data_IF_320763888422
#
_entry.id   IF_320763888422
#
_cell.length_a   1.000
_cell.length_b   1.000
_cell.length_c   1.000
_cell.angle_alpha   90.00
_cell.angle_beta   90.00
_cell.angle_gamma   90.00
#
_symmetry.space_group_name_H-M   'P 1'
#
loop_
_entity.id
_entity.type
_entity.pdbx_description
1 polymer ?
#
# COMPACT_ATOMS: atom_id res chain seq x y z
N UNK A 1 -6.23 -36.70 7.84
CA UNK A 1 -7.08 -36.16 6.96
C UNK A 1 -7.87 -34.58 7.83
N UNK A 2 -6.77 -33.62 7.42
CA UNK A 2 -6.85 -32.29 7.27
C UNK A 2 -8.78 -32.03 7.37
N UNK A 3 -9.28 -31.36 8.67
CA UNK A 3 -10.39 -30.86 8.61
C UNK A 3 -10.47 -29.79 7.24
N UNK A 4 -11.19 -29.79 5.67
CA UNK A 4 -11.48 -29.26 5.16
C UNK A 4 -11.57 -28.25 5.36
N UNK A 5 -10.44 -26.84 5.01
CA UNK A 5 -10.31 -26.01 5.53
C UNK A 5 -11.47 -24.86 4.64
N UNK A 6 -12.40 -23.99 5.26
CA UNK A 6 -13.27 -23.05 4.87
C UNK A 6 -12.52 -22.31 4.68
N UNK A 7 -12.69 -21.89 2.85
CA UNK A 7 -11.78 -20.52 2.33
C UNK A 7 -12.32 -19.67 3.09
N UNK A 8 -10.98 -18.54 3.31
CA UNK A 8 -11.58 -17.68 4.30
C UNK A 8 -12.53 -16.54 3.43
N UNK A 9 -13.14 -16.07 3.99
CA UNK A 9 -14.60 -15.32 3.41
C UNK A 9 -13.55 -13.81 2.91
N UNK A 10 -14.06 -14.04 1.40
CA UNK A 10 -13.61 -12.81 0.45
C UNK A 10 -14.87 -11.95 0.15
N UNK A 11 -14.32 -10.66 -0.15
CA UNK A 11 -15.16 -9.38 -0.26
C UNK A 11 -14.69 -9.31 -1.96
N UNK A 12 -16.09 -9.21 -2.80
CA UNK A 12 -15.89 -8.80 -3.91
C UNK A 12 -15.86 -7.03 -4.45
N UNK A 13 -15.12 -6.94 -5.02
CA UNK A 13 -15.21 -5.19 -5.43
C UNK A 13 -15.30 -5.31 -6.80
N UNK A 14 -16.43 -4.43 -7.54
CA UNK A 14 -17.05 -4.59 -8.83
C UNK A 14 -16.85 -2.43 -9.15
N UNK A 15 -15.70 -2.33 -10.06
CA UNK A 15 -15.55 -1.21 -11.02
C UNK A 15 -16.46 -1.06 -12.08
N UNK A 16 -17.11 0.09 -12.54
CA UNK A 16 -17.69 -0.02 -13.62
C UNK A 16 -17.66 1.48 -14.05
N UNK A 17 -17.68 1.13 -15.55
CA UNK A 17 -17.63 2.82 -16.53
C UNK A 17 -18.48 2.44 -17.31
N UNK A 18 -19.94 3.07 -17.12
CA UNK A 18 -21.17 2.58 -17.93
C UNK A 18 -21.10 3.73 -18.92
N UNK A 19 -20.52 5.23 -19.07
CA UNK A 19 -19.80 5.70 -20.17
C UNK A 19 -19.15 5.70 -21.57
N UNK A 20 -18.64 4.09 -21.47
CA UNK A 20 -18.36 3.57 -22.66
C UNK A 20 -19.09 2.22 -23.42
N UNK A 21 -18.96 2.51 -24.73
CA UNK A 21 -19.45 1.36 -25.49
C UNK A 21 -18.62 0.66 -25.76
N UNK A 22 -18.76 -0.65 -25.60
CA UNK A 22 -19.68 -1.45 -24.67
C UNK A 22 -18.95 -0.81 -23.27
N UNK A 23 -19.89 -1.24 -22.20
CA UNK A 23 -19.79 -0.62 -20.88
C UNK A 23 -18.28 -1.59 -20.57
N UNK A 24 -17.94 -0.93 -19.66
CA UNK A 24 -16.44 -1.89 -18.98
C UNK A 24 -16.66 -1.95 -17.53
N UNK A 25 -16.58 -3.39 -16.94
CA UNK A 25 -16.26 -3.78 -15.62
C UNK A 25 -15.42 -4.08 -15.32
N UNK A 26 -14.65 -4.39 -13.96
CA UNK A 26 -13.76 -5.20 -13.52
C UNK A 26 -14.47 -5.88 -12.21
N UNK A 27 -14.36 -6.54 -11.87
CA UNK A 27 -14.37 -7.54 -10.63
C UNK A 27 -12.96 -7.93 -10.08
N UNK A 28 -12.70 -7.24 -8.38
CA UNK A 28 -11.44 -7.81 -8.13
C UNK A 28 -12.40 -8.70 -6.84
N UNK A 29 -11.54 -9.41 -6.41
CA UNK A 29 -11.74 -10.50 -4.94
C UNK A 29 -10.51 -10.22 -4.00
N UNK A 30 -11.19 -9.89 -2.78
CA UNK A 30 -10.14 -9.57 -1.81
C UNK A 30 -10.29 -10.66 -0.88
N UNK A 31 -9.63 -11.91 -0.21
CA UNK A 31 -9.58 -12.37 1.00
C UNK A 31 -9.54 -11.60 2.08
N UNK A 32 -10.71 -11.99 3.16
CA UNK A 32 -10.73 -10.60 4.00
C UNK A 32 -10.04 -11.77 5.74
N UNK A 33 -9.41 -11.34 6.10
CA UNK A 33 -8.84 -12.44 8.03
C UNK A 33 -9.37 -11.21 8.58
N UNK A 34 -10.47 -11.82 9.17
CA UNK A 34 -10.91 -11.12 10.10
C UNK A 34 -10.39 -11.30 12.25
N UNK A 35 -9.35 -11.22 12.06
CA UNK A 35 -8.47 -10.69 12.86
C UNK A 35 -8.24 -9.71 13.54
N UNK A 36 -8.82 -9.17 14.87
CA UNK A 36 -8.72 -8.25 15.35
C UNK A 36 -7.41 -7.34 15.36
N UNK A 37 -6.65 -8.44 15.23
CA UNK A 37 -4.86 -7.74 15.91
C UNK A 37 -3.82 -7.39 14.76
N UNK A 38 -4.85 -7.96 13.60
CA UNK A 38 -3.97 -7.62 12.63
C UNK A 38 -4.32 -6.87 11.28
N UNK A 39 -5.86 -6.15 12.15
CA UNK A 39 -6.78 -5.38 10.85
C UNK A 39 -6.60 -5.83 9.38
N UNK A 40 -6.59 -6.65 9.12
CA UNK A 40 -6.68 -7.48 7.62
C UNK A 40 -7.89 -7.24 6.75
N UNK A 41 -8.64 -6.42 7.20
CA UNK A 41 -9.69 -5.68 5.82
C UNK A 41 -9.11 -4.50 5.20
N UNK A 42 -10.48 -4.48 4.26
CA UNK A 42 -9.77 -3.57 3.24
C UNK A 42 -10.21 -1.56 3.68
N UNK A 43 -9.58 -1.38 3.74
CA UNK A 43 -9.58 0.40 4.32
C UNK A 43 -10.33 0.85 3.26
N UNK A 44 -11.48 2.02 3.85
CA UNK A 44 -11.85 2.80 3.05
C UNK A 44 -10.68 3.64 1.63
N UNK A 45 -9.71 4.13 2.47
CA UNK A 45 -8.79 4.77 1.37
C UNK A 45 -8.15 3.65 0.36
N UNK A 46 -8.05 2.57 0.65
CA UNK A 46 -7.72 1.34 -0.66
C UNK A 46 -9.27 1.95 -1.51
N UNK A 47 -9.96 1.58 -1.49
CA UNK A 47 -11.37 1.19 -1.96
C UNK A 47 -11.25 3.08 -2.83
N UNK A 48 -11.06 3.74 -2.56
CA UNK A 48 -11.30 5.26 -2.88
C UNK A 48 -9.47 5.14 -4.28
N UNK A 49 -8.67 4.94 -4.00
CA UNK A 49 -7.12 4.75 -4.45
C UNK A 49 -7.77 3.49 -5.25
N UNK A 50 -8.49 2.50 -5.51
CA UNK A 50 -8.56 1.57 -6.18
C UNK A 50 -9.63 2.03 -7.57
N UNK A 51 -10.85 3.11 -7.05
CA UNK A 51 -11.74 3.70 -7.93
C UNK A 51 -10.81 4.44 -8.84
N UNK A 52 -9.90 5.30 -8.13
CA UNK A 52 -8.92 6.43 -8.81
C UNK A 52 -8.35 5.84 -9.65
N UNK A 53 -7.72 4.57 -9.62
CA UNK A 53 -6.87 4.00 -10.54
C UNK A 53 -7.88 3.23 -11.46
N UNK A 54 -8.65 2.57 -11.14
CA UNK A 54 -9.95 2.24 -12.30
C UNK A 54 -10.12 3.18 -13.32
N UNK A 55 -10.76 4.50 -12.59
CA UNK A 55 -10.93 5.63 -13.50
C UNK A 55 -9.84 6.04 -14.93
N UNK A 56 -8.52 5.76 -14.33
CA UNK A 56 -7.46 6.25 -15.01
C UNK A 56 -6.53 5.18 -15.72
N UNK A 57 -7.35 3.93 -15.87
CA UNK A 57 -6.46 2.61 -16.50
C UNK A 57 -6.09 2.78 -17.84
N UNK A 58 -5.89 3.47 -18.08
CA UNK A 58 -5.17 3.28 -19.70
C UNK A 58 -3.89 4.16 -19.47
N UNK A 59 -3.52 4.45 -18.44
CA UNK A 59 -2.51 5.40 -17.83
C UNK A 59 -1.61 4.47 -17.08
N UNK A 60 -2.15 3.17 -16.74
CA UNK A 60 -1.25 2.14 -16.30
C UNK A 60 -0.91 0.73 -16.96
N UNK A 61 -1.13 0.72 -18.15
CA UNK A 61 -0.84 -0.22 -19.02
C UNK A 61 0.51 -0.27 -19.10
N UNK A 62 1.23 -1.06 -19.14
CA UNK A 62 2.63 -1.05 -18.87
C UNK A 62 3.19 -0.61 -17.75
N UNK A 63 3.07 0.17 -17.17
CA UNK A 63 3.79 1.01 -15.90
C UNK A 63 3.99 -0.02 -14.96
N UNK A 64 5.45 0.19 -14.75
CA UNK A 64 5.91 -0.66 -13.26
C UNK A 64 5.20 0.32 -11.90
N UNK A 65 4.86 -0.42 -11.04
CA UNK A 65 3.77 -0.07 -10.11
C UNK A 65 4.70 -0.60 -8.89
N UNK A 66 5.11 0.34 -7.80
CA UNK A 66 5.34 -0.47 -6.39
C UNK A 66 4.17 0.23 -5.65
N UNK A 67 3.37 -0.98 -4.69
CA UNK A 67 2.69 -0.74 -3.93
C UNK A 67 3.51 -0.85 -2.27
N UNK A 68 3.23 0.31 -1.84
CA UNK A 68 3.84 0.26 -0.18
C UNK A 68 2.76 0.04 0.99
N UNK A 69 2.90 -0.71 2.12
CA UNK A 69 1.87 -0.98 2.85
C UNK A 69 0.68 -1.68 2.22
N UNK A 70 0.75 -2.73 1.16
CA UNK A 70 0.01 -3.23 0.17
C UNK A 70 -1.54 -3.94 1.57
N UNK A 71 -1.13 -4.92 2.52
CA UNK A 71 -1.74 -5.61 3.50
C UNK A 71 -2.51 -6.24 2.68
N UNK A 72 -3.90 -5.86 2.38
CA UNK A 72 -4.87 -6.79 1.35
C UNK A 72 -4.73 -6.74 0.04
N UNK A 73 -3.84 -5.91 -0.59
CA UNK A 73 -3.60 -5.50 -1.79
C UNK A 73 -4.56 -5.08 -2.90
N UNK A 74 -5.74 -4.26 -2.65
CA UNK A 74 -6.91 -4.03 -3.61
C UNK A 74 -6.55 -3.00 -4.32
N UNK A 75 -5.76 -1.84 -4.17
CA UNK A 75 -5.24 -1.27 -5.39
C UNK A 75 -4.47 -1.81 -6.20
N UNK A 76 -3.01 -2.11 -5.49
CA UNK A 76 -1.90 -2.74 -6.42
C UNK A 76 -2.84 -4.40 -7.63
N UNK A 77 -3.46 -4.88 -6.56
CA UNK A 77 -4.45 -6.00 -7.63
C UNK A 77 -5.32 -5.57 -8.88
N UNK A 78 -5.70 -4.07 -8.31
CA UNK A 78 -6.69 -3.30 -9.64
C UNK A 78 -5.62 -2.38 -10.43
N UNK A 79 -4.60 -1.99 -10.09
CA UNK A 79 -3.74 -1.70 -11.15
C UNK A 79 -3.44 -2.90 -12.08
N UNK A 80 -2.90 -3.96 -11.57
CA UNK A 80 -2.31 -5.59 -11.91
C UNK A 80 -3.24 -5.74 -13.32
N UNK A 81 -4.87 -5.90 -12.99
CA UNK A 81 -5.91 -5.97 -13.82
C UNK A 81 -5.86 -5.02 -14.66
N UNK A 82 -5.33 -3.73 -14.69
CA UNK A 82 -5.72 -2.91 -15.62
C UNK A 82 -3.99 -2.63 -16.65
N UNK A 83 -2.96 -3.73 -16.57
CA UNK A 83 -2.05 -4.06 -17.43
C UNK A 83 -1.01 -3.94 -16.56
N UNK A 84 -0.58 -3.04 -15.55
CA UNK A 84 0.57 -2.70 -14.99
C UNK A 84 1.18 -4.18 -14.34
N UNK A 85 2.84 -3.45 -14.92
CA UNK A 85 3.58 -4.50 -14.12
C UNK A 85 3.82 -4.12 -12.50
N UNK A 86 2.73 -4.58 -11.46
CA UNK A 86 3.06 -5.01 -9.77
C UNK A 86 3.84 -5.27 -9.30
N UNK A 87 4.63 -4.61 -8.26
CA UNK A 87 5.23 -5.08 -7.05
C UNK A 87 4.30 -4.86 -6.06
N UNK A 88 3.87 -5.48 -5.51
CA UNK A 88 3.52 -5.57 -3.79
C UNK A 88 4.10 -5.11 -2.75
N UNK A 89 4.15 -4.39 -1.67
CA UNK A 89 5.51 -5.10 -0.53
C UNK A 89 4.67 -4.53 0.55
N UNK A 90 4.69 -5.03 2.25
CA UNK A 90 4.92 -4.31 3.11
C UNK A 90 5.62 -5.21 4.18
N UNK A 91 5.77 -4.88 5.60
CA UNK A 91 6.22 -4.64 6.58
C UNK A 91 7.00 -6.18 6.63
N UNK A 92 8.57 -6.27 7.03
CA UNK A 92 9.28 -7.95 7.17
C UNK A 92 8.55 -8.75 8.40
N UNK A 93 8.47 -7.68 9.53
CA UNK A 93 7.60 -7.69 10.41
C UNK A 93 5.93 -8.40 10.71
N UNK A 94 5.41 -8.41 9.70
CA UNK A 94 4.24 -8.92 8.87
C UNK A 94 3.97 -9.56 7.86
N UNK A 95 4.24 -10.94 7.76
CA UNK A 95 4.70 -12.19 6.94
C UNK A 95 3.14 -12.22 6.68
N UNK A 96 2.30 -12.18 7.34
CA UNK A 96 0.71 -12.59 7.00
C UNK A 96 0.27 -11.67 6.23
N UNK A 97 0.26 -10.49 5.75
CA UNK A 97 0.31 -9.19 5.25
C UNK A 97 1.03 -9.81 3.65
N UNK A 98 2.27 -10.56 3.40
CA UNK A 98 2.46 -10.51 2.67
C UNK A 98 1.92 -12.06 2.02
N UNK A 99 1.89 -12.88 2.44
CA UNK A 99 0.57 -13.46 2.73
C UNK A 99 -0.62 -13.62 1.73
N UNK A 100 -1.02 -12.44 2.27
CA UNK A 100 -2.34 -12.12 2.01
C UNK A 100 -2.36 -11.39 0.67
N UNK A 101 -1.52 -10.64 0.44
CA UNK A 101 -1.07 -9.94 -0.67
C UNK A 101 -1.06 -11.05 -1.99
N UNK A 102 -0.45 -12.33 -1.52
CA UNK A 102 -0.29 -13.60 -2.43
C UNK A 102 -1.20 -13.88 -2.93
N UNK A 103 -2.39 -14.39 -1.58
CA UNK A 103 -3.59 -14.66 -1.98
C UNK A 103 -4.70 -13.83 -2.73
N UNK A 104 -4.50 -12.60 -2.80
CA UNK A 104 -5.32 -11.60 -3.16
C UNK A 104 -4.93 -11.44 -4.39
N UNK A 105 -3.80 -11.34 -5.18
CA UNK A 105 -3.02 -12.05 -6.29
C UNK A 105 -3.88 -13.58 -6.89
N UNK A 106 -3.62 -14.52 -6.57
CA UNK A 106 -4.60 -15.88 -6.70
C UNK A 106 -5.69 -15.83 -6.98
N UNK A 107 -6.24 -15.22 -5.95
CA UNK A 107 -8.09 -14.78 -6.38
C UNK A 107 -8.46 -14.35 -7.26
N UNK A 108 -7.55 -13.40 -7.91
CA UNK A 108 -7.46 -12.23 -8.89
C UNK A 108 -7.08 -13.20 -10.40
N UNK A 109 -6.53 -14.06 -10.60
CA UNK A 109 -5.46 -14.80 -11.25
C UNK A 109 -4.41 -14.02 -11.70
N UNK A 110 -3.93 -13.81 -11.24
CA UNK A 110 -2.50 -12.78 -10.79
C UNK A 110 -1.26 -13.60 -10.60
N UNK A 111 -0.54 -14.46 -11.36
CA UNK A 111 0.73 -14.97 -11.02
C UNK A 111 2.19 -14.59 -11.35
N UNK A 112 2.05 -13.72 -11.27
CA UNK A 112 3.29 -12.87 -11.87
C UNK A 112 3.77 -11.81 -11.25
N UNK A 113 2.37 -11.27 -10.20
CA UNK A 113 3.09 -10.24 -9.24
C UNK A 113 3.68 -10.45 -8.06
N UNK A 114 4.53 -9.65 -8.43
CA UNK A 114 5.80 -9.57 -7.21
C UNK A 114 5.16 -8.94 -5.68
N UNK A 115 5.73 -9.89 -4.81
CA UNK A 115 5.52 -9.73 -3.37
C UNK A 115 6.71 -9.70 -2.30
N UNK A 116 6.88 -8.11 -2.20
CA UNK A 116 8.41 -8.03 -1.59
C UNK A 116 8.08 -7.71 0.14
N UNK A 117 9.12 -8.43 1.16
CA UNK A 117 8.95 -7.38 1.99
C UNK A 117 9.96 -6.30 2.02
N UNK A 118 9.52 -5.10 2.26
CA UNK A 118 10.06 -3.43 2.39
C UNK A 118 9.56 -3.35 4.54
N UNK A 119 10.60 -2.66 5.02
CA UNK A 119 10.86 -2.34 6.14
C UNK A 119 10.71 -0.84 5.76
N UNK A 120 9.76 0.51 6.54
CA UNK A 120 10.48 1.56 5.81
C UNK A 120 11.24 1.98 6.70
N UNK A 121 11.69 2.99 5.93
CA UNK A 121 12.67 3.37 6.37
C UNK A 121 14.48 2.61 6.74
N UNK A 122 14.20 1.52 5.76
CA UNK A 122 15.20 0.49 5.54
C UNK A 122 15.55 0.57 4.39
N UNK A 123 17.03 0.32 4.06
CA UNK A 123 17.61 0.25 2.20
C UNK A 123 17.71 -1.26 2.11
N UNK A 124 16.51 -2.33 2.27
CA UNK A 124 16.75 -3.25 1.69
C UNK A 124 17.57 -3.65 0.26
N UNK A 125 18.19 -4.96 0.21
CA UNK A 125 18.84 -5.64 -0.96
C UNK A 125 17.68 -5.71 -2.08
N UNK A 126 16.71 -5.76 -1.35
CA UNK A 126 15.69 -6.52 -2.64
C UNK A 126 14.55 -5.16 -3.07
N UNK A 127 14.86 -4.27 -2.28
CA UNK A 127 14.41 -2.78 -2.42
C UNK A 127 15.43 -2.40 -3.93
N UNK A 128 16.62 -2.51 -3.99
CA UNK A 128 17.69 -2.53 -4.85
C UNK A 128 17.52 -2.69 -5.86
N UNK A 129 17.37 -4.24 -6.00
CA UNK A 129 16.96 -4.65 -7.27
C UNK A 129 15.68 -4.50 -7.87
N UNK A 130 14.62 -4.14 -7.54
CA UNK A 130 13.55 -3.45 -8.30
C UNK A 130 13.56 -2.85 -9.33
N UNK A 131 13.22 -3.06 -10.44
CA UNK A 131 13.08 -2.34 -12.04
C UNK A 131 13.15 -0.63 -11.48
N UNK A 132 13.39 -0.06 -12.39
CA UNK A 132 12.84 1.40 -12.40
C UNK A 132 11.71 1.88 -12.40
N UNK A 133 10.67 2.21 -10.84
CA UNK A 133 9.24 2.68 -11.19
C UNK A 133 8.60 3.13 -11.86
N UNK A 134 7.11 3.11 -12.65
CA UNK A 134 6.85 4.31 -12.83
C UNK A 134 5.73 5.21 -11.54
N UNK A 135 5.46 4.79 -10.93
CA UNK A 135 4.15 4.79 -10.06
C UNK A 135 4.50 4.21 -8.30
N UNK A 136 4.62 4.78 -7.46
CA UNK A 136 4.42 4.26 -6.30
C UNK A 136 3.07 4.22 -5.30
N UNK A 137 2.30 3.95 -5.22
CA UNK A 137 0.53 3.48 -4.43
C UNK A 137 1.25 3.23 -2.99
N UNK A 138 0.30 4.32 -2.18
CA UNK A 138 0.58 4.01 -0.63
C UNK A 138 -1.37 4.62 -0.31
N UNK A 139 -1.85 3.34 0.31
CA UNK A 139 -2.85 3.30 0.51
C UNK A 139 -3.26 3.56 2.24
N UNK A 140 -3.45 4.39 3.25
CA UNK A 140 -3.56 4.53 4.24
C UNK A 140 -2.28 4.21 5.15
N UNK A 141 -1.30 5.01 4.84
CA UNK A 141 0.10 4.68 5.04
C UNK A 141 0.63 5.70 6.10
N UNK A 142 -0.47 6.40 6.61
CA UNK A 142 0.11 7.54 7.51
C UNK A 142 -1.03 7.38 8.77
N UNK A 143 -0.89 5.92 9.59
CA UNK A 143 -1.67 5.44 10.35
C UNK A 143 -0.60 5.22 11.84
N UNK A 144 -1.12 5.57 13.10
CA UNK A 144 -0.45 4.83 14.20
C UNK A 144 -0.61 3.89 14.33
N UNK A 145 -0.30 2.51 14.39
CA UNK A 145 -0.90 1.28 15.31
C UNK A 145 -1.27 1.39 16.46
N UNK A 146 -2.17 1.18 16.81
CA UNK A 146 -2.66 1.23 18.20
C UNK A 146 -1.82 0.12 19.14
N UNK A 147 -0.69 0.41 19.95
CA UNK A 147 -0.47 -0.64 20.65
C UNK A 147 -1.24 -0.70 21.45
N UNK A 148 -2.14 -1.40 21.88
CA UNK A 148 -3.01 -2.21 23.36
C UNK A 148 -1.39 -2.60 24.07
N UNK A 149 -0.81 -1.81 24.91
CA UNK A 149 -0.26 -2.45 25.58
C UNK A 149 -0.43 -3.24 26.42
N UNK A 150 0.75 -4.50 26.27
CA UNK A 150 0.73 -5.43 26.71
C UNK A 150 -0.29 -5.27 28.83
N UNK A 151 -1.12 -5.39 28.78
CA UNK A 151 -1.68 -5.57 30.26
C UNK A 151 -1.35 -6.53 31.08
N UNK A 152 -0.40 -6.57 31.93
CA UNK A 152 0.55 -7.11 32.67
C UNK A 152 1.30 -6.49 33.29
N UNK A 153 1.31 -5.15 33.92
CA UNK A 153 2.15 -5.33 35.50
C UNK A 153 1.59 -3.97 36.21
N UNK A 154 0.11 -4.40 37.09
CA UNK A 154 0.04 -3.85 38.50
C UNK A 154 1.35 -3.31 38.78
N UNK A 155 1.56 -2.11 38.88
CA UNK A 155 2.15 -1.09 40.23
C UNK A 155 2.50 0.42 39.91
N UNK A 156 1.27 1.26 40.88
CA UNK A 156 1.36 2.40 40.22
C UNK A 156 2.57 3.25 40.55
N UNK A 157 2.45 4.30 39.90
CA UNK A 157 2.48 5.67 40.11
C UNK A 157 2.40 6.77 39.57
N UNK A 158 1.28 7.67 39.59
CA UNK A 158 0.79 9.17 39.08
C UNK A 158 2.16 9.55 38.70
N UNK A 159 2.82 10.60 37.40
CA UNK A 159 3.75 11.76 37.80
C UNK A 159 3.86 12.30 36.33
N UNK A 160 3.21 13.49 36.06
CA UNK A 160 2.79 13.98 35.09
C UNK A 160 3.81 14.61 34.97
N UNK A 161 4.52 14.02 33.60
CA UNK A 161 5.31 15.27 32.12
C UNK A 161 5.24 14.51 31.28
N UNK A 162 4.56 15.35 30.46
CA UNK A 162 4.23 15.68 29.04
C UNK A 162 5.48 15.28 28.17
N UNK A 163 5.68 14.34 27.53
CA UNK A 163 6.44 14.08 26.66
C UNK A 163 5.79 13.67 24.92
N UNK A 164 6.06 15.05 23.80
CA UNK A 164 5.70 15.22 22.98
C UNK A 164 6.16 14.33 21.84
N UNK A 165 7.26 13.35 22.58
CA UNK A 165 8.16 12.64 21.52
C UNK A 165 8.08 10.92 21.14
N UNK A 166 6.64 10.94 20.45
CA UNK A 166 6.35 9.82 20.06
C UNK A 166 5.30 9.45 19.05
N UNK A 167 4.98 10.88 18.87
CA UNK A 167 4.21 11.88 17.22
C UNK A 167 5.32 11.89 15.84
N UNK A 168 6.60 11.19 15.83
CA UNK A 168 7.20 11.86 14.54
C UNK A 168 7.76 10.24 14.44
N UNK A 169 7.76 9.51 15.04
CA UNK A 169 8.03 8.02 14.22
C UNK A 169 7.50 7.78 13.21
N UNK A 170 5.91 7.32 12.96
CA UNK A 170 5.56 6.82 11.31
C UNK A 170 5.53 7.79 10.70
N UNK A 171 5.63 9.03 10.73
CA UNK A 171 5.79 10.25 9.84
C UNK A 171 6.82 10.10 9.27
N UNK A 172 7.58 9.73 10.14
CA UNK A 172 9.08 10.28 9.51
C UNK A 172 9.54 9.07 8.95
N UNK A 173 9.25 7.33 8.85
CA UNK A 173 9.01 6.26 8.15
C UNK A 173 8.51 6.46 7.38
N UNK A 174 7.22 7.02 7.07
CA UNK A 174 6.38 7.04 5.91
C UNK A 174 7.30 8.38 4.51
N UNK A 175 7.34 8.79 5.23
CA UNK A 175 8.56 9.78 4.36
C UNK A 175 9.83 9.08 3.86
N UNK A 176 10.60 8.42 4.79
CA UNK A 176 11.48 8.13 4.72
C UNK A 176 11.47 6.50 3.76
N UNK A 177 10.50 5.73 3.70
CA UNK A 177 10.49 4.92 2.88
C UNK A 177 10.11 5.24 1.41
N UNK A 178 8.82 6.63 1.58
CA UNK A 178 8.82 7.61 0.00
C UNK A 178 9.99 7.83 -0.64
N UNK A 179 10.36 8.83 0.15
CA UNK A 179 12.54 9.13 -0.11
C UNK A 179 12.83 8.20 -0.99
N UNK A 180 13.10 6.96 -0.27
CA UNK A 180 14.00 6.30 -0.73
C UNK A 180 13.41 5.56 -1.80
N UNK A 181 12.30 4.95 -2.17
CA UNK A 181 11.59 4.65 -3.08
C UNK A 181 11.68 5.75 -4.33
N UNK A 182 11.02 7.11 -4.18
CA UNK A 182 11.27 8.25 -5.14
C UNK A 182 13.06 8.07 -5.68
N UNK A 183 13.98 8.13 -4.26
CA UNK A 183 15.40 8.06 -5.29
C UNK A 183 15.63 6.73 -6.39
N UNK A 184 15.01 5.59 -5.81
CA UNK A 184 15.14 4.52 -7.21
C UNK A 184 14.26 5.14 -8.36
N UNK A 185 13.34 6.08 -8.43
CA UNK A 185 12.46 6.31 -9.67
C UNK A 185 13.34 7.73 -10.20
N UNK A 186 14.05 8.07 -9.50
CA UNK A 186 15.58 9.64 -9.81
C UNK A 186 16.42 8.55 -10.26
N UNK A 187 17.25 7.59 -9.99
CA UNK A 187 18.28 7.32 -10.43
C UNK A 187 18.06 6.52 -11.99
N UNK A 188 17.00 6.30 -12.38
CA UNK A 188 16.66 6.27 -13.47
C UNK A 188 16.30 7.34 -14.50
N UNK A 189 16.47 8.46 -14.30
CA UNK A 189 16.44 10.09 -15.08
C UNK A 189 18.05 10.20 -15.64
N UNK A 190 18.66 9.53 -15.91
CA UNK A 190 19.87 9.89 -16.07
C UNK A 190 19.68 9.51 -17.86
N UNK A 191 18.91 10.28 -18.46
CA UNK A 191 18.70 10.27 -19.92
C UNK A 191 16.81 10.98 -20.76
N UNK A 192 16.06 10.74 -19.37
CA UNK A 192 14.91 11.21 -19.70
C UNK A 192 14.19 12.80 -19.45
N UNK A 193 13.34 12.87 -20.21
CA UNK A 193 13.09 14.05 -19.69
C UNK A 193 12.49 14.64 -18.80
N UNK A 194 12.90 15.58 -17.65
CA UNK A 194 12.38 15.76 -16.37
C UNK A 194 11.19 16.05 -15.94
N UNK A 195 10.23 15.70 -17.00
CA UNK A 195 8.88 16.03 -16.39
C UNK A 195 7.78 15.27 -16.58
N UNK A 196 8.09 13.46 -17.08
CA UNK A 196 7.50 12.46 -16.81
C UNK A 196 7.30 12.10 -15.94
N UNK A 197 6.71 13.16 -15.10
CA UNK A 197 5.74 12.73 -13.18
C UNK A 197 6.03 11.32 -12.73
N UNK A 198 6.27 11.48 -11.31
CA UNK A 198 6.53 10.49 -10.95
C UNK A 198 5.14 10.35 -9.73
N UNK A 199 4.31 9.73 -10.23
CA UNK A 199 2.79 9.58 -9.89
C UNK A 199 3.04 9.11 -8.18
N UNK A 200 3.15 10.15 -7.15
CA UNK A 200 2.56 9.05 -6.05
C UNK A 200 1.02 9.18 -5.46
N UNK A 201 0.09 8.20 -5.06
CA UNK A 201 -0.70 8.45 -4.52
C UNK A 201 -0.74 7.64 -3.16
N UNK A 202 -0.92 8.91 -2.06
CA UNK A 202 -1.23 8.75 -0.71
C UNK A 202 -2.63 8.80 -0.47
N UNK A 203 -3.45 8.37 0.29
CA UNK A 203 -4.78 8.79 0.87
C UNK A 203 -4.59 8.77 2.51
N UNK A 204 -4.44 8.97 3.37
CA UNK A 204 -4.59 9.02 4.58
C UNK A 204 -6.20 8.93 5.34
N UNK A 205 -6.53 8.12 6.13
CA UNK A 205 -7.79 8.17 6.96
C UNK A 205 -7.52 9.08 8.29
N UNK A 206 -7.54 9.88 8.01
CA UNK A 206 -7.72 11.00 9.01
C UNK A 206 -6.63 11.86 9.81
N UNK A 207 -5.59 11.85 9.03
CA UNK A 207 -4.29 13.22 8.90
C UNK A 207 -4.60 14.11 7.95
N UNK A 208 -4.89 15.51 9.04
CA UNK A 208 -4.69 16.59 7.91
C UNK A 208 -3.27 16.88 7.31
N UNK A 209 -3.30 16.59 5.93
CA UNK A 209 -1.75 17.31 5.71
C UNK A 209 -1.80 18.39 5.30
N UNK A 210 -1.13 19.27 6.01
CA UNK A 210 -0.36 20.47 5.21
C UNK A 210 0.45 20.40 4.49
N UNK A 211 0.72 20.65 3.36
CA UNK A 211 1.58 20.83 2.44
C UNK A 211 2.14 22.68 2.34
N UNK A 212 3.20 22.42 3.10
CA UNK A 212 4.19 23.22 3.41
C UNK A 212 4.71 23.32 1.71
N UNK A 213 4.31 24.69 0.63
CA UNK A 213 4.97 24.92 -0.59
C UNK A 213 6.20 26.05 0.45
N UNK A 214 7.18 25.36 0.00
CA UNK A 214 8.24 26.09 0.31
C UNK A 214 8.59 26.50 -1.16
N UNK A 215 8.15 27.33 -1.71
CA UNK A 215 8.51 28.51 -3.06
C UNK A 215 10.24 29.10 -2.47
N UNK A 216 10.60 28.95 -3.50
CA UNK A 216 12.44 29.67 -3.81
C UNK A 216 11.62 31.05 -3.55
N UNK A 217 12.97 31.52 -2.81
CA UNK A 217 13.12 33.16 -3.10
C UNK A 217 14.26 33.54 -2.61
#
# INVERSE_FOLDING_TARGET
MEPGGAEPPSKVFTFKDDQRSPPVCLSVSIPEVLDPHYGMYVWPCAVVLAQYLWTRRETLRGKKVLELGAGVSLPGVVAARCGAQVTLSDGAKTPLCLDNCRRSCEANGLLDVGVLSLTWGEVSPELLLLPELDIILGSDVFYEPQVEGDACSDDGETSQDGDDGQNHGVAAQTASAIHVALLQTVSGLNGKNSEEEVFGYFLSGGAKIETSNSQLA
#
